data_IF_448424238501
#
_entry.id   IF_448424238501
#
_cell.length_a   1.000
_cell.length_b   1.000
_cell.length_c   1.000
_cell.angle_alpha   90.00
_cell.angle_beta   90.00
_cell.angle_gamma   90.00
#
_symmetry.space_group_name_H-M   'P 1'
#
loop_
_entity.id
_entity.type
_entity.pdbx_description
1 polymer ?
#
# COMPACT_ATOMS: atom_id res chain seq x y z
N UNK A 1 15.65 11.98 17.67
CA UNK A 1 16.48 13.15 16.64
C UNK A 1 15.61 14.30 17.12
N UNK A 2 14.40 15.22 16.79
CA UNK A 2 14.17 16.28 16.76
C UNK A 2 14.85 17.28 18.31
N UNK A 3 15.29 16.87 19.48
CA UNK A 3 15.94 17.06 19.97
C UNK A 3 17.42 17.57 20.32
N UNK A 4 17.90 16.97 18.52
CA UNK A 4 19.15 16.93 18.58
C UNK A 4 19.45 18.66 17.95
N UNK A 5 18.70 18.75 16.85
CA UNK A 5 18.52 20.38 16.12
C UNK A 5 17.73 20.75 16.27
N UNK A 6 17.27 22.40 15.98
CA UNK A 6 16.20 22.76 15.52
C UNK A 6 15.68 22.69 13.98
N UNK A 7 16.66 21.92 13.47
CA UNK A 7 16.72 21.43 11.74
C UNK A 7 15.93 20.61 11.69
N UNK A 8 15.37 19.71 12.52
CA UNK A 8 14.11 18.69 12.51
C UNK A 8 13.25 18.93 12.92
N UNK A 9 12.48 20.51 13.01
CA UNK A 9 11.35 20.79 12.86
C UNK A 9 10.57 21.59 12.34
N UNK A 10 11.57 21.69 11.03
CA UNK A 10 10.99 22.36 9.64
C UNK A 10 10.52 21.96 8.33
N UNK A 11 10.63 22.18 7.58
CA UNK A 11 10.66 22.16 6.00
C UNK A 11 12.14 22.18 5.80
N UNK A 12 12.68 20.90 4.49
CA UNK A 12 13.80 21.08 4.40
C UNK A 12 13.84 22.02 3.19
N UNK A 13 14.90 23.28 2.90
CA UNK A 13 15.51 23.56 2.11
C UNK A 13 15.59 23.15 0.75
N UNK A 14 15.81 23.55 -0.16
CA UNK A 14 15.84 23.18 -1.81
C UNK A 14 17.30 22.83 -2.20
N UNK A 15 17.56 21.58 -2.33
CA UNK A 15 18.57 20.78 -2.58
C UNK A 15 19.36 20.50 -1.08
N UNK A 16 18.63 20.38 -0.15
CA UNK A 16 18.79 19.58 1.11
C UNK A 16 19.33 17.93 1.21
N UNK A 17 19.69 17.35 2.07
CA UNK A 17 20.28 15.78 1.76
C UNK A 17 20.50 15.46 3.01
N UNK A 18 20.60 14.22 2.98
CA UNK A 18 20.77 13.13 4.38
C UNK A 18 21.98 12.32 3.45
N UNK A 19 22.78 12.05 4.70
CA UNK A 19 23.56 11.05 4.62
C UNK A 19 23.43 9.69 5.60
N UNK A 20 23.78 8.51 5.17
CA UNK A 20 24.23 7.20 5.92
C UNK A 20 25.70 7.07 5.38
N UNK A 21 26.40 7.15 6.36
CA UNK A 21 27.90 6.65 6.14
C UNK A 21 27.85 5.38 6.48
N UNK A 22 28.33 4.38 6.13
CA UNK A 22 29.00 3.10 6.55
C UNK A 22 30.23 2.80 7.05
N UNK A 23 30.78 2.98 8.34
CA UNK A 23 31.97 3.59 8.55
C UNK A 23 32.54 2.19 9.35
N UNK A 24 33.82 1.64 8.95
CA UNK A 24 34.89 0.56 10.21
C UNK A 24 36.24 1.09 10.84
N UNK A 25 36.69 0.88 11.02
CA UNK A 25 38.32 0.87 11.47
C UNK A 25 38.72 -0.89 11.54
N UNK A 26 37.92 -1.37 10.70
CA UNK A 26 38.36 -2.99 10.45
C UNK A 26 39.65 -2.35 9.14
N UNK A 27 40.83 -3.12 9.33
CA UNK A 27 41.85 -3.36 8.63
C UNK A 27 42.04 -4.03 7.04
N UNK A 28 42.14 -4.71 5.84
CA UNK A 28 41.81 -5.28 5.17
C UNK A 28 41.72 -4.99 4.36
N UNK A 29 41.32 -6.06 3.07
CA UNK A 29 41.07 -5.81 1.59
C UNK A 29 39.11 -6.16 1.87
N UNK A 30 38.91 -7.28 3.08
CA UNK A 30 37.92 -7.77 2.98
C UNK A 30 36.57 -6.90 3.39
N UNK A 31 35.40 -7.31 2.78
CA UNK A 31 34.51 -6.39 3.45
C UNK A 31 34.28 -7.26 5.13
N UNK A 32 33.87 -5.96 5.56
CA UNK A 32 34.27 -6.24 7.33
C UNK A 32 32.65 -6.67 7.77
N UNK A 33 33.04 -7.62 9.27
CA UNK A 33 31.46 -8.12 9.74
C UNK A 33 30.89 -7.22 9.87
N UNK A 34 29.36 -7.29 9.90
CA UNK A 34 28.40 -6.14 10.34
C UNK A 34 28.40 -5.44 11.55
N UNK A 35 29.05 -6.24 12.66
CA UNK A 35 29.40 -6.12 14.03
C UNK A 35 31.11 -5.00 14.03
N UNK A 36 31.37 -5.02 12.96
CA UNK A 36 33.01 -4.42 12.86
C UNK A 36 32.32 -2.86 12.13
N UNK A 37 30.78 -2.66 11.62
CA UNK A 37 30.55 -1.57 10.74
C UNK A 37 29.76 -0.83 12.15
N UNK A 38 29.77 0.54 11.73
CA UNK A 38 28.86 1.68 12.50
C UNK A 38 28.40 2.59 11.22
N UNK A 39 27.40 3.23 11.73
CA UNK A 39 26.24 3.93 11.14
C UNK A 39 26.82 5.15 11.69
N UNK A 40 26.85 6.23 10.35
CA UNK A 40 26.90 7.37 10.89
C UNK A 40 26.10 8.27 10.01
N UNK A 41 25.41 9.28 10.83
CA UNK A 41 24.19 9.85 9.96
C UNK A 41 24.75 11.66 10.00
N UNK A 42 24.46 12.43 8.76
CA UNK A 42 24.56 13.58 8.40
C UNK A 42 23.45 13.95 7.71
N UNK A 43 23.60 15.31 7.80
CA UNK A 43 22.40 16.18 7.00
C UNK A 43 22.73 17.50 6.87
N UNK A 44 22.18 17.92 6.01
CA UNK A 44 22.89 19.18 5.05
C UNK A 44 21.27 19.97 4.90
N UNK A 45 21.09 21.35 5.48
CA UNK A 45 19.78 21.84 4.86
C UNK A 45 20.30 22.77 3.93
N UNK A 46 20.04 22.47 2.57
CA UNK A 46 20.07 23.70 1.33
C UNK A 46 21.16 23.27 1.02
N UNK A 47 21.72 24.18 -0.23
CA UNK A 47 22.83 23.96 -1.23
C UNK A 47 24.28 23.98 -0.48
N UNK A 48 25.72 22.50 -0.28
CA UNK A 48 26.50 23.36 -0.29
C UNK A 48 27.08 24.27 -1.36
N UNK A 49 28.00 25.17 -0.67
CA UNK A 49 28.76 25.89 -1.42
C UNK A 49 30.30 25.76 -0.66
N UNK A 50 31.53 25.60 -1.45
CA UNK A 50 32.99 25.57 -1.91
C UNK A 50 33.01 24.59 -0.49
N UNK A 51 33.23 24.95 0.27
CA UNK A 51 34.08 23.95 1.53
C UNK A 51 33.07 23.46 2.80
N UNK A 52 32.05 23.80 2.68
CA UNK A 52 31.04 23.48 3.09
C UNK A 52 30.53 22.03 3.46
N UNK A 53 30.33 21.21 4.89
CA UNK A 53 30.18 19.76 5.09
C UNK A 53 29.21 19.85 5.46
N UNK A 54 28.30 18.18 5.21
CA UNK A 54 27.18 18.14 6.03
C UNK A 54 27.19 17.44 7.83
N UNK A 55 26.47 18.43 8.76
CA UNK A 55 26.90 18.00 10.23
C UNK A 55 25.75 16.36 10.24
N UNK A 56 27.03 16.12 11.29
CA UNK A 56 26.97 14.77 11.88
C UNK A 56 25.82 15.08 12.86
N UNK A 57 24.89 14.05 13.43
CA UNK A 57 23.97 14.23 14.28
C UNK A 57 23.64 12.49 14.72
N UNK A 58 23.29 12.47 16.15
CA UNK A 58 23.60 11.17 16.37
C UNK A 58 21.72 10.76 16.42
N UNK A 59 21.83 9.40 16.17
CA UNK A 59 20.66 8.64 16.10
C UNK A 59 19.65 8.46 16.97
N UNK A 60 18.52 8.37 16.78
CA UNK A 60 17.80 7.79 17.93
C UNK A 60 17.89 7.94 19.45
N UNK A 61 18.06 9.34 19.44
CA UNK A 61 18.28 9.89 20.85
C UNK A 61 19.44 9.28 21.88
N UNK A 62 20.38 8.51 21.11
CA UNK A 62 21.48 8.30 21.62
C UNK A 62 22.67 10.09 21.68
N UNK A 63 23.58 9.62 22.40
CA UNK A 63 24.69 10.81 22.73
C UNK A 63 25.37 10.45 21.38
N UNK A 64 25.99 9.17 20.99
CA UNK A 64 26.96 8.94 20.13
C UNK A 64 26.37 8.97 18.48
N UNK A 65 27.49 9.73 18.05
CA UNK A 65 27.58 9.99 16.81
C UNK A 65 27.58 8.50 15.55
N UNK A 66 28.27 7.75 16.38
CA UNK A 66 28.45 6.31 15.54
C UNK A 66 27.51 5.30 16.86
N UNK A 67 26.60 4.62 15.42
CA UNK A 67 25.50 3.64 15.95
C UNK A 67 25.93 2.41 15.24
N UNK A 68 25.99 1.11 16.11
CA UNK A 68 26.57 -0.08 15.61
C UNK A 68 25.23 -0.67 14.53
N UNK A 69 25.81 -1.71 13.54
CA UNK A 69 25.21 -1.23 12.28
C UNK A 69 23.81 -2.38 13.24
N UNK A 70 24.16 -3.57 13.56
CA UNK A 70 22.90 -4.20 14.70
C UNK A 70 22.05 -2.69 15.37
N UNK A 71 22.50 -2.00 15.65
CA UNK A 71 21.42 -1.03 16.41
C UNK A 71 20.98 -0.07 15.71
N UNK A 72 21.33 0.11 14.44
CA UNK A 72 20.70 0.95 13.53
C UNK A 72 19.62 0.26 12.59
N UNK A 73 20.13 -1.18 12.55
CA UNK A 73 19.16 -2.03 11.59
C UNK A 73 17.70 -2.60 12.44
N UNK A 74 18.37 -2.38 13.86
CA UNK A 74 16.82 -2.56 15.00
C UNK A 74 16.20 -1.87 15.29
N UNK A 75 16.40 -0.67 14.87
CA UNK A 75 16.08 0.73 15.65
C UNK A 75 15.13 1.65 13.77
N UNK A 76 15.60 1.58 12.91
CA UNK A 76 14.91 1.23 11.46
C UNK A 76 14.00 0.42 11.52
N UNK A 77 13.74 -0.81 11.56
CA UNK A 77 13.41 -1.95 11.42
C UNK A 77 11.57 -1.35 11.98
N UNK A 78 11.95 -0.98 13.64
CA UNK A 78 10.24 -0.35 14.35
C UNK A 78 9.71 1.02 13.18
N UNK A 79 10.38 1.61 12.13
CA UNK A 79 9.73 2.62 11.30
C UNK A 79 9.60 2.22 9.70
N UNK A 80 10.40 1.02 9.79
CA UNK A 80 10.79 0.59 8.29
C UNK A 80 9.09 -0.18 8.09
N UNK A 81 8.55 0.01 6.32
CA UNK A 81 7.76 -0.58 5.58
C UNK A 81 8.49 -1.34 4.78
N UNK A 82 8.35 -2.83 5.06
CA UNK A 82 9.33 -3.87 4.46
C UNK A 82 8.83 -4.90 3.26
N UNK A 83 7.54 -4.49 3.89
CA UNK A 83 7.05 -5.21 2.22
C UNK A 83 5.63 -4.74 1.99
N UNK A 84 5.65 -5.41 0.84
CA UNK A 84 3.99 -4.28 0.03
C UNK A 84 2.71 -4.56 0.74
N UNK A 85 2.37 -5.85 1.31
CA UNK A 85 1.21 -6.10 2.06
C UNK A 85 1.06 -5.12 3.66
N UNK A 86 2.32 -5.16 4.35
CA UNK A 86 2.40 -4.08 5.02
C UNK A 86 2.24 -2.80 4.84
N UNK A 87 2.81 -2.12 3.24
CA UNK A 87 1.98 -1.37 3.08
C UNK A 87 0.77 -0.91 2.65
N UNK A 88 -0.01 -1.63 2.29
CA UNK A 88 -0.93 -2.11 1.89
C UNK A 88 -2.29 -1.90 2.98
N UNK A 89 -1.73 -2.40 3.83
CA UNK A 89 -2.64 -2.69 5.50
C UNK A 89 -2.44 -1.72 5.99
N UNK A 90 -1.24 -0.53 5.93
CA UNK A 90 -1.08 0.76 6.51
C UNK A 90 -1.97 1.60 5.93
N UNK A 91 -2.03 1.22 4.41
CA UNK A 91 -2.14 2.75 3.29
C UNK A 91 -3.90 2.56 3.47
N UNK A 92 -4.26 1.27 3.86
CA UNK A 92 -5.83 1.06 3.64
C UNK A 92 -6.36 0.48 2.10
N UNK A 93 -4.85 0.40 1.15
CA UNK A 93 -5.23 0.13 0.21
C UNK A 93 -5.91 -1.29 -0.68
N UNK A 94 -6.93 -1.17 -1.23
CA UNK A 94 -7.49 -3.02 -2.05
C UNK A 94 -6.90 -3.02 -3.08
N UNK A 95 -6.72 -1.96 -3.97
CA UNK A 95 -6.54 -2.20 -5.82
C UNK A 95 -4.82 -2.47 -5.77
N UNK A 96 -5.06 -2.57 -7.23
CA UNK A 96 -3.55 -2.19 -7.97
C UNK A 96 -2.95 -3.27 -7.35
N UNK A 97 -1.42 -2.96 -7.35
CA UNK A 97 -0.43 -4.26 -6.21
C UNK A 97 -1.03 -4.45 -5.10
N UNK A 98 -1.79 -4.53 -4.04
CA UNK A 98 -2.49 -4.76 -3.22
C UNK A 98 -3.67 -5.55 -3.12
N UNK A 99 -4.63 -6.26 -4.37
CA UNK A 99 -5.25 -6.91 -4.21
C UNK A 99 -5.16 -8.11 -4.21
N UNK A 100 -3.90 -8.58 -4.01
CA UNK A 100 -3.00 -9.67 -3.73
C UNK A 100 -2.89 -10.55 -2.56
N UNK A 101 -2.96 -9.39 -1.58
CA UNK A 101 -2.94 -9.51 -0.66
C UNK A 101 -4.18 -9.45 0.32
N UNK A 102 -5.17 -9.15 -0.75
CA UNK A 102 -6.63 -9.34 0.25
C UNK A 102 -7.29 -10.76 -0.02
N UNK A 103 -6.34 -11.92 -0.68
CA UNK A 103 -6.57 -13.00 -0.53
C UNK A 103 -6.95 -13.70 0.82
N UNK A 104 -7.50 -14.43 1.54
CA UNK A 104 -7.11 -14.83 3.08
C UNK A 104 -6.35 -16.13 2.87
N UNK A 105 -5.51 -15.91 3.34
CA UNK A 105 -4.75 -16.56 4.08
C UNK A 105 -5.45 -17.88 4.39
N UNK A 106 -5.83 -18.94 3.99
CA UNK A 106 -7.31 -19.62 4.40
C UNK A 106 -6.45 -20.87 5.72
N UNK A 107 -6.64 -20.26 7.00
CA UNK A 107 -6.54 -21.25 8.25
C UNK A 107 -6.98 -20.81 8.69
N UNK A 108 -8.26 -21.89 9.60
CA UNK A 108 -8.96 -21.73 10.55
C UNK A 108 -8.69 -21.84 11.48
N UNK A 109 -8.31 -20.42 12.01
CA UNK A 109 -7.81 -20.03 13.48
C UNK A 109 -9.50 -19.48 14.25
N UNK A 110 -9.93 -20.16 14.95
CA UNK A 110 -10.93 -19.79 15.67
C UNK A 110 -10.08 -19.08 17.12
N UNK A 111 -10.73 -17.75 16.82
CA UNK A 111 -10.16 -16.58 18.12
C UNK A 111 -11.63 -16.22 18.17
N UNK A 112 -11.95 -16.62 19.70
CA UNK A 112 -13.78 -15.59 19.63
C UNK A 112 -13.04 -14.50 20.65
N UNK A 113 -13.81 -13.20 20.25
CA UNK A 113 -13.36 -12.02 20.76
C UNK A 113 -14.41 -11.25 20.21
N UNK A 114 -15.57 -11.27 21.44
CA UNK A 114 -16.86 -10.28 21.51
C UNK A 114 -16.40 -8.86 21.11
N UNK A 115 -17.10 -8.64 20.16
CA UNK A 115 -17.80 -6.36 20.85
C UNK A 115 -18.12 -6.01 19.74
N UNK A 116 -19.10 -5.19 19.37
CA UNK A 116 -19.23 -4.39 18.12
C UNK A 116 -19.93 -4.38 16.79
N UNK A 117 -21.15 -4.38 16.84
CA UNK A 117 -21.80 -4.86 15.20
C UNK A 117 -21.61 -3.82 14.06
N UNK A 118 -20.13 -4.07 13.84
CA UNK A 118 -19.57 -3.52 12.35
C UNK A 118 -20.34 -4.97 11.25
N UNK A 119 -21.17 -4.04 10.27
CA UNK A 119 -21.55 -5.11 8.96
C UNK A 119 -20.46 -5.23 8.63
N UNK A 120 -19.53 -6.34 7.87
CA UNK A 120 -18.82 -6.73 7.66
C UNK A 120 -18.41 -6.14 5.98
N UNK A 121 -17.43 -5.17 6.05
CA UNK A 121 -17.16 -4.73 4.16
C UNK A 121 -17.51 -5.02 3.37
N UNK A 122 -17.83 -6.45 2.91
CA UNK A 122 -18.23 -7.41 2.08
C UNK A 122 -19.69 -7.44 2.00
N UNK A 123 -20.44 -7.46 3.22
CA UNK A 123 -22.31 -7.16 4.00
C UNK A 123 -22.61 -5.65 3.24
N UNK A 124 -21.73 -4.81 3.38
CA UNK A 124 -21.95 -3.29 3.09
C UNK A 124 -22.38 -3.30 1.11
N UNK A 125 -21.26 -3.79 0.45
CA UNK A 125 -20.90 -3.90 -0.91
C UNK A 125 -22.33 -4.58 -1.48
N UNK A 126 -22.79 -5.60 -0.84
CA UNK A 126 -23.98 -6.31 -1.49
C UNK A 126 -25.32 -5.67 -1.01
N UNK A 127 -25.30 -5.11 -0.01
CA UNK A 127 -26.74 -3.81 0.03
C UNK A 127 -26.67 -2.95 -0.84
N UNK A 128 -25.54 -1.98 -0.88
CA UNK A 128 -25.50 -0.84 -2.33
C UNK A 128 -25.97 -1.71 -3.65
N UNK A 129 -25.69 -2.82 -3.90
CA UNK A 129 -25.79 -2.79 -5.14
C UNK A 129 -27.12 -3.72 -5.38
N UNK A 130 -27.93 -4.70 -4.42
CA UNK A 130 -29.22 -4.64 -4.41
C UNK A 130 -30.29 -3.01 -4.38
N UNK A 131 -30.16 -2.54 -3.58
CA UNK A 131 -30.62 -1.33 -3.38
C UNK A 131 -31.04 -0.88 -5.05
N UNK A 132 -29.36 -0.31 -5.77
CA UNK A 132 -29.83 0.18 -7.10
C UNK A 132 -30.18 -0.56 -7.80
N UNK A 133 -30.24 -2.04 -7.55
CA UNK A 133 -31.01 -3.15 -8.67
C UNK A 133 -32.83 -2.36 -8.31
N UNK A 134 -33.21 -2.86 -7.62
CA UNK A 134 -34.47 -2.23 -6.65
C UNK A 134 -34.68 -0.86 -7.46
N UNK A 135 -33.69 0.55 -7.05
CA UNK A 135 -34.18 1.04 -7.85
C UNK A 135 -34.55 1.12 -8.91
N UNK A 136 -33.74 0.98 -10.06
CA UNK A 136 -33.44 1.10 -11.48
C UNK A 136 -34.85 -0.02 -12.26
N UNK A 137 -34.92 -1.27 -11.55
CA UNK A 137 -36.11 -2.24 -11.45
C UNK A 137 -37.62 -1.59 -11.38
N UNK A 138 -37.43 -0.64 -10.65
CA UNK A 138 -38.99 -0.40 -9.70
C UNK A 138 -39.14 1.08 -10.83
N UNK A 139 -38.02 2.06 -11.29
CA UNK A 139 -38.23 3.02 -12.21
C UNK A 139 -38.29 2.38 -13.94
N UNK A 140 -38.04 1.47 -14.21
CA UNK A 140 -38.36 0.88 -15.79
C UNK A 140 -39.59 0.38 -15.55
N UNK A 141 -40.23 -0.17 -14.19
CA UNK A 141 -41.22 -0.55 -14.27
C UNK A 141 -42.26 0.22 -14.26
N UNK A 142 -42.46 1.34 -13.56
CA UNK A 142 -43.11 2.54 -13.49
C UNK A 142 -43.55 3.42 -14.71
N UNK A 143 -42.00 3.54 -15.71
CA UNK A 143 -42.22 4.06 -17.30
C UNK A 143 -42.74 2.81 -18.12
N UNK A 144 -43.13 1.15 -17.77
CA UNK A 144 -43.53 0.78 -18.68
C UNK A 144 -44.97 0.62 -18.52
N UNK A 145 -45.19 0.69 -16.80
CA UNK A 145 -46.51 1.06 -16.75
C UNK A 145 -47.38 2.59 -17.31
N UNK A 146 -46.56 3.77 -17.04
CA UNK A 146 -47.17 4.99 -17.27
C UNK A 146 -47.26 5.24 -18.73
N UNK A 147 -45.79 4.74 -19.44
CA UNK A 147 -45.97 5.11 -21.22
C UNK A 147 -46.63 3.90 -21.50
N UNK A 148 -47.90 3.37 -21.23
CA UNK A 148 -48.67 1.95 -21.86
C UNK A 148 -48.05 1.10 -22.85
N UNK A 149 -46.34 0.87 -22.17
CA UNK A 149 -46.07 -0.41 -23.08
C UNK A 149 -46.26 -1.74 -22.48
N UNK A 150 -46.84 -2.29 -23.36
CA UNK A 150 -47.06 -4.22 -22.69
C UNK A 150 -45.96 -5.03 -23.52
N UNK A 151 -45.23 -5.60 -22.55
CA UNK A 151 -44.50 -6.81 -23.21
C UNK A 151 -45.18 -7.97 -24.05
N UNK A 152 -45.11 -8.16 -25.04
CA UNK A 152 -45.62 -8.74 -25.57
C UNK A 152 -44.61 -10.40 -25.74
N UNK A 153 -45.31 -11.52 -25.65
CA UNK A 153 -44.54 -12.21 -25.46
C UNK A 153 -44.81 -12.79 -27.26
N UNK A 154 -43.39 -12.76 -27.74
CA UNK A 154 -43.06 -13.08 -28.98
C UNK A 154 -42.65 -14.81 -28.89
N UNK A 155 -43.74 -15.75 -29.21
CA UNK A 155 -43.51 -16.94 -29.33
C UNK A 155 -42.89 -17.40 -30.47
N UNK A 156 -41.50 -18.09 -30.50
CA UNK A 156 -40.90 -18.58 -30.97
C UNK A 156 -41.43 -19.54 -31.29
N UNK A 157 -41.65 -20.25 -32.17
CA UNK A 157 -42.38 -21.98 -32.35
C UNK A 157 -41.16 -22.75 -32.26
N UNK A 158 -41.12 -23.69 -31.61
CA UNK A 158 -39.68 -24.34 -31.51
C UNK A 158 -39.19 -24.78 -32.31
N UNK A 159 -38.17 -26.36 -32.33
CA UNK A 159 -36.67 -25.99 -33.29
C UNK A 159 -36.93 -26.81 -34.38
N UNK A 160 -35.95 -26.75 -35.63
CA UNK A 160 -36.05 -27.12 -37.01
C UNK A 160 -35.34 -26.31 -37.76
N UNK A 161 -34.46 -26.40 -38.70
CA UNK A 161 -33.75 -27.66 -39.18
C UNK A 161 -32.19 -27.05 -39.62
N UNK A 162 -30.68 -27.28 -39.63
CA UNK A 162 -29.92 -27.05 -40.17
C UNK A 162 -29.74 -26.72 -41.67
N UNK A 163 -28.84 -25.98 -42.41
CA UNK A 163 -28.55 -26.89 -43.39
C UNK A 163 -26.80 -25.48 -43.65
N UNK A 164 -26.12 -25.99 -43.93
CA UNK A 164 -24.63 -25.30 -44.22
C UNK A 164 -24.84 -24.92 -45.44
N UNK A 165 -23.50 -23.63 -45.72
CA UNK A 165 -22.21 -23.98 -46.31
C UNK A 165 -21.47 -22.57 -46.30
N UNK A 166 -20.19 -22.40 -45.96
CA UNK A 166 -19.11 -22.29 -45.78
C UNK A 166 -18.88 -21.02 -46.83
N UNK A 167 -17.62 -19.88 -46.36
CA UNK A 167 -17.00 -19.00 -47.47
C UNK A 167 -15.76 -19.04 -46.65
N UNK A 168 -14.44 -18.87 -47.19
CA UNK A 168 -13.23 -19.04 -46.99
C UNK A 168 -12.30 -17.47 -46.14
N UNK A 169 -11.61 -18.03 -45.97
CA UNK A 169 -10.24 -17.29 -45.50
C UNK A 169 -9.36 -16.60 -46.12
N UNK A 170 -9.60 -15.17 -46.17
CA UNK A 170 -7.78 -14.46 -46.50
C UNK A 170 -7.79 -13.58 -45.66
#
# INVERSE_FOLDING_TARGET
MPAASPEFYGISDYASFIVFELVTNATGTDFPSSDEISVRFAFHNGTISGSEKPTIYPMFDQSSDLLSYSDFSTQMDKVAVTSTSQWCDMCGNSDGKCSSSSAPSSTPSSSNTESSGGISRAVAGMIGTLVTLAVILGLQALFLLVGGFRIAKRNKGGPEMATASSVKAR
#
